data_IF_311990550759
#
_entry.id   IF_311990550759
#
_cell.length_a   1.000
_cell.length_b   1.000
_cell.length_c   1.000
_cell.angle_alpha   90.00
_cell.angle_beta   90.00
_cell.angle_gamma   90.00
#
_symmetry.space_group_name_H-M   'P 1'
#
loop_
_entity.id
_entity.type
_entity.pdbx_description
1 polymer ?
#
# COMPACT_ATOMS: atom_id res chain seq x y z
N UNK A 1 11.50 -11.04 8.85
CA UNK A 1 11.94 -11.98 7.82
C UNK A 1 11.65 -12.94 7.41
N UNK A 2 12.24 -14.33 8.07
CA UNK A 2 11.62 -15.20 7.39
C UNK A 2 10.38 -15.51 6.84
N UNK A 3 9.34 -15.50 7.87
CA UNK A 3 7.68 -15.23 7.24
C UNK A 3 7.50 -14.26 6.34
N UNK A 4 8.71 -13.47 6.49
CA UNK A 4 7.79 -12.26 5.15
C UNK A 4 8.92 -12.39 4.09
N UNK A 5 9.48 -13.35 3.74
CA UNK A 5 10.21 -13.84 2.16
C UNK A 5 9.25 -14.66 1.67
N UNK A 6 8.51 -15.89 3.30
CA UNK A 6 8.04 -16.59 2.79
C UNK A 6 6.19 -16.16 2.44
N UNK A 7 6.03 -15.18 3.08
CA UNK A 7 4.75 -14.43 2.36
C UNK A 7 4.75 -13.82 1.48
N UNK A 8 5.61 -12.93 0.86
CA UNK A 8 5.90 -12.27 -0.57
C UNK A 8 5.66 -13.60 -1.32
N UNK A 9 6.55 -14.47 -1.55
CA UNK A 9 6.36 -15.41 -1.86
C UNK A 9 5.02 -16.70 -2.92
N UNK A 10 4.13 -16.23 -1.67
CA UNK A 10 3.41 -17.41 -2.00
C UNK A 10 2.18 -16.80 -2.81
N UNK A 11 2.38 -14.91 -3.03
CA UNK A 11 1.29 -14.20 -3.76
C UNK A 11 1.99 -13.33 -4.79
N UNK A 12 3.18 -13.43 -4.95
CA UNK A 12 3.53 -12.86 -6.55
C UNK A 12 3.32 -13.53 -7.80
N UNK A 13 3.24 -14.62 -7.56
CA UNK A 13 2.82 -15.26 -8.85
C UNK A 13 1.21 -14.91 -9.57
N UNK A 14 0.33 -13.98 -8.61
CA UNK A 14 -0.91 -14.17 -8.85
C UNK A 14 -0.93 -12.29 -9.60
N UNK A 15 0.04 -11.61 -9.26
CA UNK A 15 0.46 -9.85 -9.33
C UNK A 15 1.65 -10.06 -10.61
N UNK A 16 2.36 -10.73 -11.00
CA UNK A 16 3.37 -10.50 -11.78
C UNK A 16 3.29 -10.89 -13.15
N UNK A 17 1.60 -11.66 -13.80
CA UNK A 17 1.45 -11.32 -14.98
C UNK A 17 0.93 -10.35 -15.19
N UNK A 18 0.16 -9.58 -14.50
CA UNK A 18 -0.70 -8.49 -14.53
C UNK A 18 0.96 -7.02 -14.63
N UNK A 19 1.83 -7.12 -13.84
CA UNK A 19 2.64 -6.27 -14.17
C UNK A 19 3.53 -6.60 -15.41
N UNK A 20 3.68 -7.87 -15.64
CA UNK A 20 4.04 -8.26 -16.70
C UNK A 20 3.71 -8.04 -18.09
N UNK A 21 2.49 -7.60 -18.48
CA UNK A 21 1.66 -7.09 -19.40
C UNK A 21 1.91 -5.54 -19.94
N UNK A 22 1.96 -4.67 -18.93
CA UNK A 22 2.21 -3.54 -19.12
C UNK A 22 3.52 -2.83 -18.71
N UNK A 23 4.68 -2.46 -19.68
CA UNK A 23 5.84 -1.54 -19.60
C UNK A 23 6.05 -0.76 -18.85
N UNK A 24 4.87 0.47 -19.13
CA UNK A 24 5.34 1.77 -19.17
C UNK A 24 4.72 2.01 -17.35
N UNK A 25 3.89 0.75 -16.84
CA UNK A 25 3.68 0.68 -15.27
C UNK A 25 4.57 -0.18 -14.56
N UNK A 26 6.34 -0.22 -14.77
CA UNK A 26 7.04 -0.83 -14.60
C UNK A 26 8.30 0.36 -13.90
N UNK A 27 7.98 1.28 -13.43
CA UNK A 27 8.64 2.70 -12.94
C UNK A 27 9.09 1.82 -11.75
N UNK A 28 10.34 3.10 -11.00
CA UNK A 28 10.76 3.20 -9.96
C UNK A 28 10.33 4.11 -9.10
N UNK A 29 9.95 3.78 -7.79
CA UNK A 29 9.79 4.73 -6.72
C UNK A 29 11.04 5.92 -6.65
N UNK A 30 10.54 7.15 -5.55
CA UNK A 30 11.79 7.91 -5.10
C UNK A 30 11.62 7.26 -3.86
N UNK A 31 12.92 7.19 -2.91
CA UNK A 31 13.29 6.98 -1.70
C UNK A 31 12.81 7.96 -0.83
N UNK A 32 12.36 9.17 -1.54
CA UNK A 32 11.77 10.95 -0.89
C UNK A 32 10.81 10.55 0.05
N UNK A 33 9.75 9.66 -0.39
CA UNK A 33 8.74 9.53 0.48
C UNK A 33 8.75 8.58 1.12
N UNK A 34 8.10 7.17 0.05
CA UNK A 34 8.68 6.03 0.45
C UNK A 34 9.55 4.99 0.48
N UNK A 35 10.05 3.90 1.15
CA UNK A 35 11.28 3.13 0.64
C UNK A 35 10.95 2.34 0.19
N UNK A 36 10.69 1.53 -0.86
CA UNK A 36 10.03 0.75 -1.93
C UNK A 36 10.37 -0.76 -1.13
N UNK A 37 11.60 -0.60 -0.54
CA UNK A 37 11.92 -2.38 0.42
C UNK A 37 11.01 -2.49 1.68
N UNK A 38 9.95 -1.53 2.10
CA UNK A 38 9.24 -1.67 3.27
C UNK A 38 7.70 -1.72 2.57
N UNK A 39 6.92 -2.61 2.98
CA UNK A 39 5.39 -2.69 2.41
C UNK A 39 5.09 -2.57 0.97
N UNK A 40 5.77 -2.60 0.16
CA UNK A 40 5.30 -2.66 -0.87
C UNK A 40 6.11 -3.86 -1.59
N UNK A 41 5.30 -5.15 -2.43
CA UNK A 41 5.54 -6.09 -3.13
C UNK A 41 6.65 -5.66 -4.15
N UNK A 42 7.02 -6.62 -4.99
CA UNK A 42 7.76 -6.76 -5.86
C UNK A 42 7.39 -6.92 -7.07
N UNK A 43 5.85 -7.00 -7.11
CA UNK A 43 5.24 -7.03 -8.40
C UNK A 43 4.70 -4.82 -8.35
N UNK A 44 4.67 -4.67 -7.05
CA UNK A 44 3.91 -2.99 -7.45
C UNK A 44 4.20 -2.77 -8.95
N UNK A 45 3.22 -2.01 -8.91
CA UNK A 45 2.78 -1.06 -10.39
C UNK A 45 2.90 0.28 -9.82
N UNK A 46 4.12 0.78 -10.83
CA UNK A 46 4.30 2.35 -10.05
C UNK A 46 5.02 2.96 -11.46
N UNK A 47 4.24 4.24 -11.82
CA UNK A 47 4.72 4.88 -12.76
C UNK A 47 4.51 6.38 -13.10
N UNK A 48 5.63 7.48 -13.50
CA UNK A 48 4.82 8.49 -14.01
C UNK A 48 4.90 8.81 -15.33
N UNK A 49 3.69 9.37 -15.65
CA UNK A 49 3.66 9.59 -17.26
C UNK A 49 3.16 11.11 -17.90
N UNK A 50 4.05 11.29 -18.55
CA UNK A 50 3.35 12.70 -19.52
C UNK A 50 2.11 12.55 -20.16
N UNK A 51 2.12 11.27 -21.10
CA UNK A 51 1.09 10.97 -21.76
C UNK A 51 0.11 10.41 -21.23
N UNK A 52 -1.36 11.13 -21.31
CA UNK A 52 -2.77 11.09 -20.44
C UNK A 52 -3.34 9.66 -20.98
N UNK A 53 -2.88 9.18 -22.60
CA UNK A 53 -3.78 8.36 -23.08
C UNK A 53 -3.32 7.02 -22.11
N UNK A 54 -1.88 6.67 -21.50
CA UNK A 54 -1.43 5.49 -20.38
C UNK A 54 -2.56 5.22 -19.31
N UNK A 55 -3.72 6.17 -19.21
CA UNK A 55 -4.88 6.13 -18.03
C UNK A 55 -5.37 5.11 -18.42
N UNK A 56 -6.24 5.16 -19.30
CA UNK A 56 -7.04 4.26 -19.98
C UNK A 56 -6.91 3.48 -20.81
N UNK A 57 -5.69 3.41 -21.57
CA UNK A 57 -4.77 2.22 -22.30
C UNK A 57 -4.05 1.02 -21.38
N UNK A 58 -3.78 1.52 -20.35
CA UNK A 58 -2.60 0.66 -19.18
C UNK A 58 -3.28 0.50 -17.99
N UNK A 59 -2.85 1.42 -17.77
CA UNK A 59 -3.19 1.96 -15.69
C UNK A 59 -4.84 1.28 -15.73
N UNK A 60 -5.69 1.49 -16.36
CA UNK A 60 -7.29 1.44 -15.75
C UNK A 60 -7.62 -0.02 -16.24
N UNK A 61 -7.19 -0.68 -17.17
CA UNK A 61 -7.17 -2.09 -16.79
C UNK A 61 -6.23 -3.17 -16.23
N UNK A 62 -5.09 -2.33 -15.95
CA UNK A 62 -4.35 -3.24 -14.68
C UNK A 62 -5.02 -2.82 -13.07
N UNK A 63 -5.33 -1.62 -13.01
CA UNK A 63 -5.88 -1.79 -11.90
C UNK A 63 -7.42 -2.13 -11.82
N UNK A 64 -8.37 -2.82 -13.02
CA UNK A 64 -9.41 -3.83 -12.45
C UNK A 64 -9.14 -5.16 -12.15
N UNK A 65 -7.76 -5.69 -13.23
CA UNK A 65 -7.52 -6.64 -12.64
C UNK A 65 -6.65 -6.99 -10.82
N UNK A 66 -6.10 -5.81 -10.92
CA UNK A 66 -5.31 -6.21 -9.13
C UNK A 66 -6.40 -6.11 -8.77
N UNK A 67 -7.61 -5.11 -8.27
CA UNK A 67 -8.99 -5.23 -7.70
C UNK A 67 -9.41 -6.22 -8.26
N UNK A 68 -9.95 -7.56 -8.32
CA UNK A 68 -10.45 -8.37 -8.87
C UNK A 68 -9.67 -9.47 -8.52
N UNK A 69 -8.62 -9.78 -8.75
CA UNK A 69 -7.32 -10.46 -8.49
C UNK A 69 -7.38 -10.41 -6.74
N UNK A 70 -7.30 -9.58 -6.15
CA UNK A 70 -7.45 -9.03 -4.73
C UNK A 70 -8.50 -9.59 -4.24
N UNK A 71 -9.77 -8.98 -4.34
CA UNK A 71 -11.07 -9.25 -4.10
C UNK A 71 -11.32 -11.09 -4.22
N UNK A 72 -10.61 -11.85 -5.43
CA UNK A 72 -10.66 -12.98 -5.16
C UNK A 72 -9.93 -14.01 -4.28
N UNK A 73 -8.73 -13.28 -3.89
CA UNK A 73 -7.75 -13.78 -2.95
C UNK A 73 -8.60 -13.68 -1.61
N UNK A 74 -9.28 -12.41 -1.11
CA UNK A 74 -10.33 -12.64 0.10
C UNK A 74 -11.56 -13.35 0.36
N UNK A 75 -11.96 -13.89 -1.09
CA UNK A 75 -13.18 -14.89 -0.97
C UNK A 75 -12.52 -16.10 -0.96
N UNK A 76 -10.99 -16.44 -1.53
CA UNK A 76 -10.50 -17.70 -1.12
C UNK A 76 -9.90 -18.31 0.01
N UNK A 77 -9.74 -17.18 0.77
CA UNK A 77 -8.65 -17.72 2.31
C UNK A 77 -9.58 -17.52 3.27
N UNK A 78 -9.13 -18.57 3.70
CA UNK A 78 -10.16 -18.95 4.99
C UNK A 78 -9.53 -17.72 6.27
N UNK A 79 -10.36 -17.91 7.61
CA UNK A 79 -9.88 -16.65 8.44
C UNK A 79 -9.06 -17.60 9.46
N UNK A 80 -7.60 -17.24 9.73
CA UNK A 80 -6.90 -17.69 10.70
C UNK A 80 -7.71 -18.17 11.87
N UNK A 81 -7.46 -19.31 12.43
CA UNK A 81 -8.10 -19.54 14.03
C UNK A 81 -6.44 -19.71 15.00
N UNK A 82 -5.50 -19.11 14.51
CA UNK A 82 -4.27 -19.05 15.21
C UNK A 82 -4.61 -17.38 16.30
N UNK A 83 -4.93 -17.35 17.14
CA UNK A 83 -4.17 -15.84 18.13
C UNK A 83 -2.87 -15.12 17.77
N UNK A 84 -1.96 -16.19 17.66
CA UNK A 84 -0.58 -16.13 17.41
C UNK A 84 -0.62 -15.08 15.79
N UNK A 85 -1.20 -15.94 15.03
CA UNK A 85 -1.29 -15.24 13.69
C UNK A 85 -1.90 -13.84 13.06
N UNK A 86 -3.31 -14.04 13.97
CA UNK A 86 -3.81 -12.92 14.20
C UNK A 86 -3.44 -11.71 15.08
N UNK A 87 -2.73 -11.70 15.72
CA UNK A 87 -1.51 -10.79 16.40
C UNK A 87 -0.89 -10.55 15.61
N UNK A 88 0.22 -10.84 15.53
CA UNK A 88 1.14 -10.76 14.26
C UNK A 88 0.39 -10.01 13.00
N UNK A 89 -0.54 -10.60 12.40
CA UNK A 89 -1.31 -9.88 10.93
C UNK A 89 -1.81 -8.00 11.58
N UNK A 90 -2.41 -8.10 13.25
CA UNK A 90 -2.58 -7.05 13.46
C UNK A 90 -1.21 -5.96 13.69
N UNK A 91 -0.20 -6.55 14.27
CA UNK A 91 1.16 -5.31 14.70
C UNK A 91 1.45 -5.24 13.17
N UNK A 92 1.40 -5.93 12.08
CA UNK A 92 2.35 -5.23 10.82
C UNK A 92 1.10 -4.56 10.19
N UNK A 93 0.09 -4.99 10.40
CA UNK A 93 -0.67 -3.31 9.86
C UNK A 93 -0.89 -2.01 10.74
N UNK A 94 -1.24 -2.24 11.84
CA UNK A 94 -0.68 -1.12 12.66
C UNK A 94 1.11 -0.48 12.39
N UNK A 95 2.03 -1.42 11.70
CA UNK A 95 3.30 -0.79 11.34
C UNK A 95 3.31 -0.27 10.30
N UNK A 96 2.20 -0.54 9.48
CA UNK A 96 2.54 0.02 7.82
C UNK A 96 1.63 1.00 7.95
N UNK A 97 0.81 1.26 8.71
CA UNK A 97 0.03 2.66 9.16
C UNK A 97 0.94 3.93 9.87
N UNK A 98 1.21 3.20 10.57
CA UNK A 98 2.72 3.96 11.44
C UNK A 98 3.57 4.75 10.18
N UNK A 99 3.86 3.92 9.35
CA UNK A 99 4.57 3.54 8.50
C UNK A 99 4.48 5.31 7.50
N UNK A 100 3.36 4.85 6.76
CA UNK A 100 2.78 5.22 5.78
C UNK A 100 2.06 7.05 5.96
N UNK A 101 1.94 7.09 7.69
CA UNK A 101 1.23 8.43 7.84
C UNK A 101 2.53 9.29 7.76
N UNK A 102 3.66 8.76 8.41
CA UNK A 102 5.24 10.12 8.51
C UNK A 102 5.55 10.22 7.43
N UNK A 103 5.30 9.20 6.25
CA UNK A 103 5.89 9.13 4.94
C UNK A 103 5.11 9.48 3.83
N UNK A 104 3.52 9.61 3.50
CA UNK A 104 3.20 10.10 2.80
C UNK A 104 2.90 11.34 2.44
N UNK A 105 3.38 11.59 1.17
CA UNK A 105 3.62 12.73 0.51
C UNK A 105 1.97 14.11 0.49
N UNK A 106 1.12 13.15 0.57
CA UNK A 106 -0.07 13.67 0.55
C UNK A 106 -0.45 14.86 2.13
N UNK A 107 0.00 14.29 2.74
CA UNK A 107 0.57 15.65 3.80
C UNK A 107 0.42 17.06 3.68
N UNK A 108 1.57 16.93 2.57
CA UNK A 108 2.28 18.87 2.58
C UNK A 108 0.98 19.18 1.66
N UNK A 109 0.49 18.58 0.87
CA UNK A 109 -0.63 18.91 -0.26
C UNK A 109 -1.92 18.82 0.32
N UNK A 110 -2.57 18.40 1.55
CA UNK A 110 -3.63 18.62 2.54
C UNK A 110 -3.59 19.73 2.92
N UNK A 111 -2.03 19.74 3.83
CA UNK A 111 -1.72 21.35 4.89
C UNK A 111 -1.53 22.54 4.03
N UNK A 112 -1.44 22.58 2.88
CA UNK A 112 -1.49 23.41 2.25
C UNK A 112 -3.26 24.04 1.62
N UNK A 113 -3.78 23.12 1.48
CA UNK A 113 -5.51 22.96 0.99
C UNK A 113 -6.28 23.65 2.42
N UNK A 114 -5.77 22.80 3.67
CA UNK A 114 -7.01 22.79 4.64
C UNK A 114 -6.04 23.00 6.47
N UNK A 115 -4.77 23.74 6.06
CA UNK A 115 -4.51 23.55 7.12
C UNK A 115 -3.69 22.24 7.85
N UNK A 116 -2.74 22.99 8.50
CA UNK A 116 -1.65 21.60 9.18
C UNK A 116 -2.79 20.54 10.44
N UNK A 117 -3.10 21.10 11.39
CA UNK A 117 -3.89 20.69 12.70
C UNK A 117 -4.74 19.84 11.65
N UNK A 118 -6.09 20.19 10.50
CA UNK A 118 -7.07 19.29 9.87
C UNK A 118 -5.91 18.14 8.94
N UNK A 119 -4.62 18.53 8.79
CA UNK A 119 -4.17 17.20 7.78
C UNK A 119 -3.90 16.52 8.84
N UNK A 120 -2.88 16.67 9.88
CA UNK A 120 -2.39 15.56 10.79
C UNK A 120 -3.54 14.99 11.29
N UNK A 121 -4.88 15.18 11.58
CA UNK A 121 -5.85 14.45 12.10
C UNK A 121 -6.41 13.38 11.02
N UNK A 122 -6.28 14.39 10.06
CA UNK A 122 -6.81 13.09 8.94
C UNK A 122 -6.37 12.00 8.53
N UNK A 123 -4.82 12.67 8.87
CA UNK A 123 -4.14 11.44 8.28
C UNK A 123 -3.98 9.88 9.34
N UNK A 124 -3.88 10.60 10.95
CA UNK A 124 -3.93 9.93 11.84
C UNK A 124 -5.64 9.03 12.16
N UNK A 125 -6.59 10.35 11.81
CA UNK A 125 -7.86 9.39 12.25
C UNK A 125 -8.45 8.62 11.47
N UNK A 126 -8.03 8.99 9.88
CA UNK A 126 -8.29 8.14 9.42
C UNK A 126 -7.90 7.68 8.09
N UNK A 127 -6.99 8.34 7.46
CA UNK A 127 -5.90 7.27 6.04
C UNK A 127 -5.49 6.04 6.61
N UNK A 128 -4.87 6.19 8.13
CA UNK A 128 -3.91 5.42 8.95
C UNK A 128 -4.86 5.53 10.53
N UNK A 129 -5.63 4.76 10.43
CA UNK A 129 -6.00 4.77 12.00
C UNK A 129 -5.74 3.70 13.05
N UNK A 130 -4.59 3.33 12.26
CA UNK A 130 -4.04 1.74 12.87
C UNK A 130 -2.92 3.00 13.76
N UNK A 131 -2.10 3.86 12.95
CA UNK A 131 -0.69 4.54 13.54
C UNK A 131 -0.47 5.05 14.57
N UNK A 132 0.89 4.74 15.02
CA UNK A 132 0.81 5.91 16.54
C UNK A 132 0.89 7.36 16.41
N UNK A 133 -0.53 7.65 17.42
CA UNK A 133 -0.68 8.92 17.43
C UNK A 133 -0.14 9.54 18.96
N UNK A 134 1.16 10.10 18.74
CA UNK A 134 1.46 10.55 19.75
C UNK A 134 0.93 11.27 20.37
N UNK A 135 -0.03 11.88 20.23
CA UNK A 135 -1.75 12.96 20.85
C UNK A 135 -1.79 11.94 21.61
N UNK A 136 -2.18 10.69 21.54
CA UNK A 136 -3.09 9.82 22.49
C UNK A 136 -2.75 9.46 23.68
N UNK A 137 -1.40 9.44 24.00
CA UNK A 137 -0.93 9.47 25.46
C UNK A 137 -1.64 10.10 26.60
N UNK A 138 -2.99 8.80 27.05
CA UNK A 138 -3.64 9.91 28.02
C UNK A 138 -2.65 9.38 29.24
#
# INVERSE_FOLDING_TARGET
NDKEEDHMCTYEHLLKPIRDDYQNLKGRMSNKFYDENFFFSDQMVFSRFEDQSIIYDELYPAFQRYLTTHVDLIKRNKPSESLGDMRFVLERHAAYDTYSAERDPALGLLSAMFGRDWSEGFMHDFLFDMSDNENEVC
#
